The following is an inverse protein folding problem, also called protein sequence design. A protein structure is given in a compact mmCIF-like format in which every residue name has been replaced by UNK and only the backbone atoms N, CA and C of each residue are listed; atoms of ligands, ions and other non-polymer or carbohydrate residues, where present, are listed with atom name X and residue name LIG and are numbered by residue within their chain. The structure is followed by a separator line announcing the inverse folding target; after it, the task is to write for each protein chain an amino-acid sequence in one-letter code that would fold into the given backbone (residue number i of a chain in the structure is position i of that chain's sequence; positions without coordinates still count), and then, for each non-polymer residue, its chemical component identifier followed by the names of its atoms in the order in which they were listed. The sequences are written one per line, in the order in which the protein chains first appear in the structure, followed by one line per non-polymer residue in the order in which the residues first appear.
data_IF_944546091739
#
_entry.id   IF_944546091739
#
_cell.length_a   1.000
_cell.length_b   1.000
_cell.length_c   1.000
_cell.angle_alpha   90.00
_cell.angle_beta   90.00
_cell.angle_gamma   90.00
#
_symmetry.space_group_name_H-M   'P 1'
#
loop_
_entity.id
_entity.type
_entity.pdbx_description
1 polymer ?
#
# COMPACT_ATOMS: atom_id res chain seq x y z
N UNK A 1 25.77 -3.59 -3.32
CA UNK A 1 24.39 -2.59 -3.84
C UNK A 1 23.27 -3.10 -4.25
N UNK A 2 22.04 -2.64 -3.76
CA UNK A 2 20.68 -2.97 -4.36
C UNK A 2 19.72 -2.11 -3.85
N UNK A 3 19.55 -1.39 -4.63
CA UNK A 3 17.98 -0.49 -4.21
C UNK A 3 16.56 -0.81 -4.62
N UNK A 4 15.99 -1.21 -4.16
CA UNK A 4 14.50 -2.05 -4.43
C UNK A 4 13.63 -1.57 -4.23
N UNK A 5 12.38 -1.49 -4.90
CA UNK A 5 11.21 -1.00 -4.81
C UNK A 5 10.37 -1.98 -4.46
N UNK A 6 9.45 -2.13 -3.68
CA UNK A 6 8.37 -3.28 -3.68
C UNK A 6 7.49 -2.53 -3.58
N UNK A 7 6.50 -2.73 -4.53
CA UNK A 7 4.75 -2.25 -4.60
C UNK A 7 4.13 -3.08 -4.51
N UNK A 8 2.41 -3.11 -4.62
CA UNK A 8 1.52 -4.00 -5.32
C UNK A 8 0.98 -3.73 -6.44
N UNK A 9 0.97 -4.80 -7.20
CA UNK A 9 0.59 -4.79 -8.57
C UNK A 9 -1.12 -5.40 -8.49
N UNK A 10 -1.81 -4.80 -7.77
CA UNK A 10 -3.41 -4.95 -7.49
C UNK A 10 -3.88 -4.04 -6.71
N UNK A 11 -4.80 -4.23 -5.82
CA UNK A 11 -5.56 -3.03 -5.09
C UNK A 11 -5.68 -3.60 -3.61
N UNK A 12 -3.93 -3.26 -3.53
CA UNK A 12 -3.38 -3.24 -2.06
C UNK A 12 -4.13 -4.87 -1.65
N UNK A 13 -3.32 -5.07 -0.22
CA UNK A 13 -3.23 -6.48 0.01
C UNK A 13 -3.16 -7.54 -0.50
N UNK A 14 -2.16 -6.80 -0.99
CA UNK A 14 -1.46 -8.77 -1.80
C UNK A 14 -0.84 -9.42 -1.05
N UNK A 15 -0.38 -8.88 0.61
CA UNK A 15 0.83 -9.68 1.13
C UNK A 15 1.90 -9.12 1.09
N UNK A 16 1.77 -7.96 0.73
CA UNK A 16 3.15 -7.53 0.67
C UNK A 16 3.89 -7.15 2.00
N UNK A 17 3.22 -7.34 3.45
CA UNK A 17 4.15 -7.45 4.58
C UNK A 17 5.04 -8.45 4.67
N UNK A 18 4.42 -9.87 3.92
CA UNK A 18 5.79 -11.05 4.16
C UNK A 18 6.53 -10.80 3.77
N UNK A 19 6.76 -10.57 1.95
CA UNK A 19 7.60 -9.41 1.11
C UNK A 19 8.52 -8.47 1.48
N UNK A 20 7.77 -7.56 1.92
CA UNK A 20 8.90 -5.87 2.77
C UNK A 20 10.13 -6.79 3.90
N UNK A 21 9.14 -7.50 4.75
CA UNK A 21 10.19 -8.25 5.94
C UNK A 21 10.92 -9.44 5.32
N UNK A 22 10.68 -10.22 4.36
CA UNK A 22 11.74 -10.74 3.71
C UNK A 22 12.74 -9.63 3.48
N UNK A 23 12.91 -8.86 2.62
CA UNK A 23 13.59 -7.57 2.18
C UNK A 23 14.67 -6.98 3.01
N UNK A 24 13.88 -6.67 4.35
CA UNK A 24 13.96 -6.41 5.57
C UNK A 24 14.91 -6.43 6.27
N UNK A 25 14.99 -7.99 5.96
CA UNK A 25 15.95 -8.72 7.26
C UNK A 25 17.43 -8.73 6.56
N UNK A 26 17.75 -8.24 5.48
CA UNK A 26 19.21 -8.04 4.73
C UNK A 26 19.22 -6.04 4.58
N UNK A 27 17.88 -5.19 4.73
CA UNK A 27 18.42 -3.52 3.96
C UNK A 27 18.89 -3.07 5.20
N UNK A 28 20.09 -2.21 5.00
CA UNK A 28 20.28 -1.32 5.69
C UNK A 28 19.42 -0.19 6.14
N UNK A 29 18.67 0.16 5.01
CA UNK A 29 17.06 1.11 4.77
C UNK A 29 15.99 0.46 4.60
N UNK A 30 14.62 1.08 5.45
CA UNK A 30 13.51 0.79 4.68
C UNK A 30 12.87 2.10 4.71
N UNK A 31 12.25 2.32 3.69
CA UNK A 31 11.72 4.08 3.01
C UNK A 31 10.37 3.73 2.63
N UNK A 32 9.17 4.37 3.42
CA UNK A 32 8.09 4.56 2.89
C UNK A 32 8.08 5.58 2.41
N UNK A 33 7.34 5.90 1.49
CA UNK A 33 7.35 6.97 0.50
C UNK A 33 6.38 7.39 -0.19
N UNK A 34 5.30 7.11 0.33
CA UNK A 34 3.81 7.42 0.07
C UNK A 34 2.33 7.02 0.80
N UNK A 35 1.72 7.52 1.19
CA UNK A 35 0.49 7.32 1.90
C UNK A 35 1.17 7.91 3.30
N UNK A 36 0.53 7.30 4.20
CA UNK A 36 0.04 7.09 5.33
C UNK A 36 -0.45 5.95 6.55
N UNK A 37 -1.04 6.25 7.67
CA UNK A 37 -1.53 5.41 8.70
C UNK A 37 -2.51 4.62 7.75
N UNK A 38 -3.13 4.64 6.62
CA UNK A 38 -4.14 4.09 5.59
C UNK A 38 -3.99 3.41 5.38
N UNK A 39 -2.38 2.36 5.47
CA UNK A 39 -1.84 1.15 5.08
C UNK A 39 -1.81 0.71 6.39
N UNK A 40 -2.10 -0.90 6.41
CA UNK A 40 -2.04 -1.55 7.49
C UNK A 40 -1.46 -3.00 7.24
N UNK A 41 -0.11 -3.94 7.25
CA UNK A 41 0.57 -4.55 7.46
C UNK A 41 0.78 -5.16 8.65
N UNK A 42 0.72 -6.60 8.87
CA UNK A 42 0.94 -7.66 9.76
C UNK A 42 2.38 -8.33 9.38
N UNK A 43 3.49 -8.36 10.37
CA UNK A 43 4.20 -9.12 10.00
C UNK A 43 4.47 -10.25 11.14
N UNK A 44 4.86 -10.93 11.03
CA UNK A 44 5.30 -12.49 12.20
C UNK A 44 6.56 -12.24 12.55
N UNK A 45 7.13 -11.83 13.58
CA UNK A 45 7.76 -11.87 14.56
C UNK A 45 7.86 -13.18 15.96
N UNK A 46 8.73 -14.19 15.45
CA UNK A 46 8.48 -15.42 16.17
C UNK A 46 6.91 -15.67 16.21
N UNK A 47 6.82 -15.37 17.51
CA UNK A 47 5.25 -15.98 18.28
C UNK A 47 4.41 -14.40 18.10
N UNK A 48 4.90 -13.00 18.20
CA UNK A 48 4.06 -12.02 18.41
C UNK A 48 3.82 -11.36 16.53
N UNK A 49 2.51 -11.35 16.90
CA UNK A 49 1.89 -10.40 15.26
C UNK A 49 2.10 -9.32 15.86
N UNK A 50 3.15 -8.15 14.87
CA UNK A 50 3.15 -6.74 14.71
C UNK A 50 2.43 -6.26 13.19
N UNK A 51 1.52 -5.66 13.90
CA UNK A 51 0.93 -4.96 12.83
C UNK A 51 1.15 -3.05 12.98
N UNK A 52 2.15 -2.84 11.70
CA UNK A 52 2.50 -2.03 11.53
C UNK A 52 1.28 -0.68 10.32
N UNK A 53 1.26 0.90 10.19
CA UNK A 53 0.73 1.06 9.86
C UNK A 53 1.28 2.59 8.77
N UNK A 54 2.09 2.91 9.60
CA UNK A 54 3.02 4.69 9.15
C UNK A 54 4.76 3.66 9.71
N UNK A 55 4.67 3.30 10.97
CA UNK A 55 6.57 2.78 10.47
C UNK A 55 6.88 2.04 9.66
N UNK A 56 8.21 2.21 8.72
CA UNK A 56 8.32 1.07 7.96
C UNK A 56 8.65 -0.05 8.81
N UNK A 57 8.80 -1.21 7.88
CA UNK A 57 8.93 -2.59 8.32
C UNK A 57 10.46 -2.81 8.87
N UNK A 58 11.63 -2.37 8.37
CA UNK A 58 12.95 -1.95 8.53
C UNK A 58 12.75 -1.92 10.65
N UNK A 59 11.67 -1.30 11.11
CA UNK A 59 11.95 -1.00 12.77
C UNK A 59 12.05 -2.22 13.18
N UNK A 60 12.46 -3.04 13.12
CA UNK A 60 11.58 -4.68 13.66
C UNK A 60 13.23 -5.08 13.19
N UNK A 61 14.16 -4.78 12.93
CA UNK A 61 15.43 -4.91 12.51
C UNK A 61 16.36 -4.00 13.43
N UNK A 62 17.52 -4.45 14.08
CA UNK A 62 18.34 -3.56 15.09
C UNK A 62 19.28 -2.59 14.77
N UNK A 63 19.69 -3.41 12.84
CA UNK A 63 20.80 -2.94 12.17
C UNK A 63 20.32 -1.86 10.55
N UNK A 64 18.68 -1.88 10.76
CA UNK A 64 18.04 -1.25 9.98
C UNK A 64 18.43 0.54 10.35
N UNK A 65 17.59 1.16 9.30
CA UNK A 65 17.15 2.85 9.33
C UNK A 65 15.83 3.03 8.79
N UNK A 66 14.45 3.04 9.53
CA UNK A 66 13.84 2.77 9.51
C UNK A 66 13.12 4.47 8.68
N UNK A 67 12.70 4.69 7.72
CA UNK A 67 12.42 6.49 6.83
C UNK A 67 11.19 6.44 6.73
N UNK A 68 10.61 7.29 7.08
CA UNK A 68 9.45 8.28 6.78
C UNK A 68 9.65 9.35 5.97
N UNK A 69 9.76 9.00 4.14
CA UNK A 69 10.22 9.83 3.63
C UNK A 69 9.04 10.99 3.21
N UNK A 70 9.33 12.40 2.55
CA UNK A 70 8.84 13.22 2.14
C UNK A 70 7.63 13.14 1.73
N UNK A 71 7.22 11.98 0.55
CA UNK A 71 5.74 11.97 -0.26
C UNK A 71 4.49 11.48 1.16
N UNK A 72 5.39 10.98 2.34
CA UNK A 72 4.33 10.42 3.37
C UNK A 72 3.50 11.62 4.26
N UNK A 73 2.46 11.39 4.10
CA UNK A 73 1.31 11.89 5.13
C UNK A 73 1.49 11.38 6.78
N UNK A 74 1.60 12.17 7.68
CA UNK A 74 1.78 11.70 9.10
C UNK A 74 0.54 12.01 10.11
N UNK A 75 0.32 11.51 10.31
CA UNK A 75 -0.82 11.58 11.70
C UNK A 75 0.38 11.30 12.98
N UNK A 76 0.64 12.38 13.79
CA UNK A 76 1.67 12.37 14.74
C UNK A 76 0.88 11.36 16.35
N UNK A 77 -0.44 11.49 15.93
CA UNK A 77 -1.40 10.97 17.23
C UNK A 77 -0.96 9.53 16.93
N UNK A 78 -0.93 8.95 16.07
CA UNK A 78 -1.29 8.01 15.42
C UNK A 78 0.52 7.56 15.67
N UNK A 79 1.29 7.97 15.30
CA UNK A 79 3.04 7.57 15.68
C UNK A 79 3.23 7.63 16.59
N UNK A 80 2.66 8.47 17.63
CA UNK A 80 3.35 8.46 19.14
C UNK A 80 2.42 7.31 19.51
N UNK A 81 1.55 6.42 19.07
CA UNK A 81 1.03 5.13 19.65
C UNK A 81 1.49 4.58 19.31
N UNK A 82 1.72 3.86 18.22
CA UNK A 82 2.85 2.92 17.03
C UNK A 82 4.04 3.09 17.77
N UNK A 83 4.58 4.24 17.62
CA UNK A 83 6.03 4.14 18.20
C UNK A 83 5.98 3.64 20.15
N UNK A 84 5.03 4.07 20.64
CA UNK A 84 4.68 2.98 22.10
C UNK A 84 4.97 1.82 22.18
N UNK A 85 3.61 1.16 21.21
CA UNK A 85 3.29 -0.40 21.19
C UNK A 85 4.99 -0.70 20.56
N UNK A 86 5.47 -0.08 19.71
CA UNK A 86 6.83 -1.00 19.35
C UNK A 86 7.90 -0.78 21.00
N UNK A 87 7.73 0.17 21.87
CA UNK A 87 8.93 0.12 23.04
C UNK A 87 7.92 -0.63 23.76
N UNK A 88 7.05 -0.79 24.13
CA UNK A 88 6.61 -1.63 24.88
C UNK A 88 6.80 -3.38 25.04
N UNK A 89 7.15 -3.48 23.48
CA UNK A 89 7.91 -4.52 22.71
C UNK A 89 8.95 -4.53 22.83
N UNK A 90 10.22 -3.99 23.61
CA UNK A 90 11.37 -4.00 23.59
C UNK A 90 11.70 -3.92 22.30
N UNK A 91 11.28 -3.39 21.02
CA UNK A 91 11.70 -2.82 19.97
C UNK A 91 12.13 -1.17 19.99
N UNK A 92 13.33 -1.10 19.72
CA UNK A 92 14.46 -0.08 19.14
C UNK A 92 13.44 0.99 18.30
N UNK A 93 13.08 1.93 18.60
CA UNK A 93 12.70 3.09 17.29
C UNK A 93 13.32 4.27 17.77
N UNK A 94 14.71 4.56 18.08
CA UNK A 94 15.62 5.45 18.19
C UNK A 94 16.23 5.96 16.47
N UNK A 95 16.32 4.98 16.18
CA UNK A 95 16.99 4.92 14.30
C UNK A 95 15.63 5.47 13.51
N UNK A 96 14.70 5.70 13.51
CA UNK A 96 13.55 6.38 13.02
C UNK A 96 13.71 7.49 12.48
N UNK A 97 14.10 7.63 11.23
CA UNK A 97 14.42 9.16 10.31
C UNK A 97 13.21 9.54 9.95
N UNK A 98 12.54 10.28 9.56
CA UNK A 98 10.71 11.56 9.72
C UNK A 98 11.46 12.62 8.83
N UNK A 99 11.36 12.91 7.31
CA UNK A 99 11.79 14.03 6.65
C UNK A 99 10.75 15.12 7.14
N UNK A 100 11.66 16.36 7.15
CA UNK A 100 11.26 17.41 7.81
C UNK A 100 10.13 17.85 6.20
N UNK A 101 10.07 17.67 5.56
CA UNK A 101 8.91 18.09 4.30
C UNK A 101 7.58 16.99 4.13
N UNK A 102 7.95 16.05 4.79
CA UNK A 102 6.60 15.05 4.98
C UNK A 102 5.18 15.98 5.54
N UNK A 103 4.36 15.95 5.03
CA UNK A 103 3.10 16.62 5.83
C UNK A 103 2.14 15.80 6.71
N UNK A 104 1.50 17.07 7.42
CA UNK A 104 1.07 16.34 9.03
C UNK A 104 -0.32 16.60 8.61
N UNK A 105 -0.87 15.26 9.01
CA UNK A 105 -2.66 14.99 9.04
C UNK A 105 -2.55 15.58 10.17
N UNK A 106 -3.70 17.22 10.18
CA UNK A 106 -4.32 17.23 11.30
C UNK A 106 -6.13 17.17 11.21
N UNK A 107 -5.97 17.67 12.54
CA UNK A 107 -7.43 17.22 13.49
C UNK A 107 -8.39 17.37 12.00
N UNK A 108 -8.70 18.57 11.48
CA UNK A 108 -8.98 18.63 10.71
C UNK A 108 -9.67 18.19 9.13
N UNK A 109 -8.11 17.39 8.72
CA UNK A 109 -8.66 16.93 8.10
C UNK A 109 -9.51 15.25 8.64
N UNK A 110 -9.18 14.87 9.24
CA UNK A 110 -9.79 13.80 9.64
C UNK A 110 -11.34 14.25 9.59
N UNK A 111 -11.59 14.92 10.42
CA UNK A 111 -13.22 15.65 10.24
C UNK A 111 -13.85 15.89 8.65
N UNK A 112 -13.52 16.40 7.92
CA UNK A 112 -13.28 16.87 6.21
C UNK A 112 -13.25 15.43 5.90
N UNK A 113 -12.87 14.41 5.65
CA UNK A 113 -12.56 13.55 5.41
C UNK A 113 -14.03 12.23 5.49
N UNK A 114 -14.28 12.56 7.09
CA UNK A 114 -15.65 11.92 7.22
C UNK A 114 -16.61 12.59 6.75
N UNK A 115 -16.88 13.72 6.59
CA UNK A 115 -18.34 14.30 6.18
C UNK A 115 -17.88 14.54 4.76
N UNK A 116 -16.84 14.73 3.93
CA UNK A 116 -17.30 14.62 2.79
C UNK A 116 -17.99 12.46 2.42
N UNK A 117 -17.25 12.29 2.89
CA UNK A 117 -18.03 10.74 2.77
C UNK A 117 -19.43 10.43 3.40
N UNK A 118 -19.48 11.06 4.38
CA UNK A 118 -21.38 11.06 4.54
C UNK A 118 -22.16 12.32 3.54
N UNK A 119 -20.89 13.11 2.84
CA UNK A 119 -21.91 13.77 2.38
C UNK A 119 -22.17 12.77 0.63
N UNK A 120 -21.38 11.93 0.30
CA UNK A 120 -21.35 11.28 -0.81
C UNK A 120 -22.51 10.46 -1.14
N UNK A 121 -23.52 9.62 0.41
CA UNK A 121 -24.73 8.82 -0.24
C UNK A 121 -24.05 7.63 -0.01
N UNK A 122 -24.83 7.39 -1.13
CA UNK A 122 -24.29 5.97 -2.00
C UNK A 122 -23.40 5.85 -3.03
N UNK A 123 -22.90 7.07 -3.22
CA UNK A 123 -21.51 7.11 -4.20
C UNK A 123 -20.33 7.47 -3.22
N UNK A 124 -19.96 6.61 -1.60
CA UNK A 124 -19.17 6.53 -1.18
C UNK A 124 -18.13 6.13 -1.48
N UNK A 125 -16.79 6.37 -1.36
CA UNK A 125 -15.58 5.90 -2.06
C UNK A 125 -14.96 5.07 -1.39
N UNK A 126 -15.47 4.91 0.17
CA UNK A 126 -15.11 3.81 1.16
C UNK A 126 -14.07 4.02 1.47
N UNK A 127 -13.65 5.41 1.87
CA UNK A 127 -12.33 5.81 2.90
C UNK A 127 -12.15 5.41 4.34
N UNK A 128 -11.11 5.28 4.49
CA UNK A 128 -10.55 5.06 6.03
C UNK A 128 -10.89 5.94 6.78
N UNK A 129 -11.16 7.19 6.52
CA UNK A 129 -11.65 8.78 7.40
C UNK A 129 -10.05 8.65 8.40
N UNK A 130 -9.43 8.46 7.60
CA UNK A 130 -8.05 9.31 8.51
C UNK A 130 -7.56 10.29 7.78
N UNK A 131 -7.97 11.14 7.08
CA UNK A 131 -7.98 12.55 6.88
C UNK A 131 -6.58 12.66 5.85
N UNK A 132 -6.43 10.87 4.85
CA UNK A 132 -5.33 11.04 4.01
C UNK A 132 -5.50 11.84 2.66
N UNK A 133 -6.88 11.71 1.92
CA UNK A 133 -7.35 12.57 1.21
C UNK A 133 -7.31 14.04 0.75
N UNK A 134 -7.82 14.95 2.86
CA UNK A 134 -7.99 16.13 2.58
C UNK A 134 -6.32 16.69 2.57
N UNK A 135 -5.69 16.09 3.77
CA UNK A 135 -4.18 16.55 3.82
C UNK A 135 -3.32 16.42 2.32
N UNK A 136 -3.78 15.72 1.58
CA UNK A 136 -3.16 16.04 0.10
C UNK A 136 -3.29 16.35 -0.67
N UNK A 137 -4.78 17.02 -0.56
CA UNK A 137 -5.41 17.67 -1.24
C UNK A 137 -5.05 19.54 -0.76
N UNK A 138 -4.45 19.24 0.64
CA UNK A 138 -3.70 20.59 1.25
C UNK A 138 -2.66 21.29 0.51
N UNK A 139 -1.63 19.30 0.17
CA UNK A 139 -0.25 19.60 0.03
C UNK A 139 -0.32 20.15 -1.29
N UNK A 140 -0.90 19.90 -2.28
CA UNK A 140 -1.37 20.12 -3.57
C UNK A 140 -1.19 22.10 -3.77
N UNK A 141 -2.55 22.15 -2.93
CA UNK A 141 -3.07 23.89 -2.58
C UNK A 141 -1.78 24.47 -2.18
N UNK A 142 -0.84 23.58 -1.73
CA UNK A 142 0.40 24.34 -1.29
C UNK A 142 0.06 25.35 -0.09
N UNK A 143 -0.83 24.80 0.77
CA UNK A 143 -1.09 25.38 2.17
C UNK A 143 -1.02 24.12 3.42
N UNK A 144 -0.53 22.93 3.15
CA UNK A 144 0.14 21.77 3.74
C UNK A 144 0.92 21.93 4.86
N UNK A 145 0.43 21.96 6.56
CA UNK A 145 1.72 21.96 7.27
C UNK A 145 2.40 21.02 7.08
N UNK A 146 4.06 20.90 7.41
CA UNK A 146 5.00 20.25 7.28
C UNK A 146 5.40 20.14 8.79
N UNK A 147 6.11 18.59 8.66
CA UNK A 147 6.82 18.16 9.67
C UNK A 147 7.96 19.27 10.12
N UNK A 148 8.75 19.61 9.79
CA UNK A 148 9.33 21.00 9.72
C UNK A 148 8.81 22.00 10.58
N UNK A 149 7.24 22.48 10.14
CA UNK A 149 7.09 23.69 10.50
C UNK A 149 6.31 23.57 12.11
N UNK A 150 6.57 22.18 12.75
CA UNK A 150 6.21 21.93 14.39
C UNK A 150 7.53 22.84 14.85
N UNK A 151 8.96 22.72 14.40
CA UNK A 151 10.13 23.12 14.96
C UNK A 151 10.44 24.80 15.20
N UNK A 152 9.50 25.63 14.62
CA UNK A 152 9.44 26.95 14.91
C UNK A 152 7.71 27.75 14.87
N UNK A 153 7.39 27.70 15.95
CA UNK A 153 6.59 27.88 16.67
C UNK A 153 5.51 28.91 15.81
N UNK A 154 6.09 30.18 15.67
CA UNK A 154 5.79 31.09 15.34
C UNK A 154 4.82 30.74 13.32
N UNK A 155 5.70 30.14 12.96
CA UNK A 155 5.37 29.60 11.55
C UNK A 155 3.85 28.44 11.89
N UNK A 156 4.39 27.89 12.81
CA UNK A 156 3.66 26.74 12.47
C UNK A 156 2.01 26.97 13.41
N UNK A 157 2.13 28.23 14.31
CA UNK A 157 0.79 29.07 14.81
C UNK A 157 0.21 29.59 13.87
N UNK A 158 0.60 30.07 12.94
CA UNK A 158 0.10 31.21 11.94
C UNK A 158 -0.06 30.32 10.82
N UNK A 159 0.27 29.18 10.22
CA UNK A 159 -0.22 27.78 9.45
C UNK A 159 -1.60 27.63 9.94
N UNK A 160 -1.61 27.64 11.06
CA UNK A 160 -2.97 26.09 11.81
C UNK A 160 -3.96 27.42 11.92
N UNK A 161 -3.79 28.33 11.87
CA UNK A 161 -5.26 29.92 12.14
C UNK A 161 -4.86 30.05 10.59
N UNK A 162 -4.26 30.07 10.12
CA UNK A 162 -5.33 30.85 8.34
C UNK A 162 -5.78 29.30 7.92
N UNK A 163 -4.92 27.96 8.15
CA UNK A 163 -5.82 26.98 7.48
C UNK A 163 -7.47 26.78 8.25
N UNK A 164 -7.28 27.04 9.54
CA UNK A 164 -8.70 26.80 10.17
C UNK A 164 -9.83 27.91 9.86
N UNK A 165 -9.19 28.88 9.60
CA UNK A 165 -10.50 29.80 9.21
C UNK A 165 -11.13 29.57 7.74
N UNK A 166 -10.43 29.34 6.93
CA UNK A 166 -10.61 28.14 5.70
C UNK A 166 -11.73 27.13 5.89
N UNK A 167 -11.00 26.20 6.76
CA UNK A 167 -11.72 25.12 6.87
C UNK A 167 -12.97 25.67 7.65
N UNK A 168 -13.23 26.44 9.13
CA UNK A 168 -14.24 26.68 9.71
C UNK A 168 -15.31 27.12 8.77
N UNK A 169 -14.87 28.00 7.41
CA UNK A 169 -15.83 28.48 6.43
C UNK A 169 -16.63 27.13 6.17
N UNK A 170 -15.93 26.28 5.53
CA UNK A 170 -16.40 25.08 4.68
C UNK A 170 -17.45 23.92 6.73
N UNK A 171 -16.64 23.95 7.16
CA UNK A 171 -17.74 23.21 8.25
C UNK A 171 -18.83 23.84 8.56
N UNK A 172 -18.50 25.37 8.49
CA UNK A 172 -19.90 26.15 9.32
C UNK A 172 -21.38 26.39 8.13
N UNK A 173 -20.56 26.65 6.92
CA UNK A 173 -21.17 26.73 5.49
C UNK A 173 -21.94 25.98 5.03
N UNK A 174 -21.01 25.01 5.10
CA UNK A 174 -21.47 23.93 3.82
C UNK A 174 -22.12 22.53 4.40
N UNK A 175 -21.10 21.88 5.69
CA UNK A 175 -21.54 21.16 6.47
C UNK A 175 -22.31 21.88 7.63
N UNK A 176 -22.80 22.79 8.29
CA UNK A 176 -23.53 23.16 9.22
C UNK A 176 -23.15 22.18 10.33
N UNK A 177 -22.07 22.32 10.63
CA UNK A 177 -21.05 21.55 12.35
C UNK A 177 -20.24 23.05 12.38
N UNK A 178 -20.48 23.02 14.10
CA UNK A 178 -19.29 23.42 14.82
C UNK A 178 -17.91 23.71 14.83
N UNK A 179 -17.43 25.33 14.45
CA UNK A 179 -16.27 25.59 13.95
C UNK A 179 -15.38 24.65 14.98
N UNK A 180 -14.11 24.44 14.29
CA UNK A 180 -12.44 23.81 14.80
C UNK A 180 -12.25 25.25 15.86
N UNK A 181 -11.34 25.26 16.96
CA UNK A 181 -10.48 25.97 17.45
C UNK A 181 -8.93 25.59 17.22
N UNK A 182 -8.22 27.01 16.85
CA UNK A 182 -7.02 26.83 16.52
C UNK A 182 -6.11 26.42 17.41
N UNK A 183 -6.59 27.28 19.16
CA UNK A 183 -5.62 27.54 20.15
C UNK A 183 -5.33 25.72 20.42
N UNK A 184 -7.08 24.60 20.81
CA UNK A 184 -6.78 23.24 20.87
C UNK A 184 -6.09 22.57 19.98
N UNK A 185 -5.91 22.78 18.66
CA UNK A 185 -4.94 22.17 17.69
C UNK A 185 -3.15 22.28 18.35
N UNK A 186 -2.84 23.83 18.26
CA UNK A 186 -1.45 23.86 18.36
C UNK A 186 -1.17 23.69 20.32
N UNK A 187 -2.22 23.26 20.68
CA UNK A 187 -1.71 23.01 22.14
C UNK A 187 -1.47 21.19 21.98
N UNK A 188 -2.33 20.74 21.50
CA UNK A 188 -2.05 19.40 21.24
C UNK A 188 -0.53 19.03 20.06
N UNK A 189 -0.47 19.86 19.32
CA UNK A 189 0.52 19.53 18.55
C UNK A 189 1.98 20.10 19.29
N UNK A 190 1.75 20.56 20.26
CA UNK A 190 3.23 21.08 20.88
C UNK A 190 3.38 19.42 21.65
N UNK A 191 2.66 19.11 22.14
CA UNK A 191 3.24 17.89 22.86
C UNK A 191 3.60 16.35 22.03
N UNK A 192 4.01 17.26 21.00
CA UNK A 192 4.44 16.07 19.61
C UNK A 192 5.36 16.40 19.20
N UNK A 193 5.84 17.72 19.57
CA UNK A 193 7.57 18.34 18.90
C UNK A 193 8.61 17.71 19.94
N UNK A 194 8.65 16.87 20.75
CA UNK A 194 9.48 16.26 21.15
C UNK A 194 9.74 15.04 20.74
N UNK A 195 8.79 14.33 20.08
CA UNK A 195 8.59 13.16 19.57
C UNK A 195 9.25 13.75 18.03
N UNK A 196 8.63 14.61 17.36
CA UNK A 196 9.40 15.01 15.46
C UNK A 196 10.65 15.23 15.64
N UNK A 197 11.16 16.33 16.98
CA UNK A 197 12.50 16.63 17.14
C UNK A 197 14.05 15.99 17.65
N UNK A 198 13.11 14.76 17.94
CA UNK A 198 14.26 13.31 18.02
C UNK A 198 14.43 12.79 16.43
N UNK A 199 13.71 13.02 16.23
CA UNK A 199 13.21 11.64 14.23
C UNK A 199 14.17 12.40 12.81
N UNK A 200 13.40 13.90 13.52
CA UNK A 200 13.81 14.62 12.19
C UNK A 200 15.15 14.31 11.38
N UNK A 201 15.33 14.14 10.11
CA UNK A 201 16.63 14.27 9.51
C UNK A 201 16.58 14.63 8.04
N UNK A 202 17.14 15.24 7.46
CA UNK A 202 17.33 15.47 5.88
C UNK A 202 16.84 14.00 5.57
N UNK A 203 16.21 13.06 5.18
CA UNK A 203 16.22 11.86 4.33
C UNK A 203 16.33 11.91 3.01
N UNK A 204 16.69 12.77 2.51
CA UNK A 204 16.74 12.84 1.27
C UNK A 204 18.98 12.35 0.70
N UNK A 205 19.22 13.16 1.84
CA UNK A 205 20.86 13.12 1.63
C UNK A 205 21.00 11.55 2.69
N UNK A 206 20.26 11.69 3.55
CA UNK A 206 20.50 10.27 4.37
C UNK A 206 20.43 9.01 3.32
N UNK A 207 19.35 9.27 2.39
CA UNK A 207 19.12 7.91 1.28
C UNK A 207 20.35 7.91 0.37
N UNK A 208 20.79 9.03 -0.53
CA UNK A 208 21.82 9.60 -1.24
C UNK A 208 23.10 9.41 -0.93
N UNK A 209 23.31 9.72 0.82
CA UNK A 209 24.74 8.84 1.14
C UNK A 209 24.78 7.45 1.44
N UNK A 210 23.53 6.81 1.87
CA UNK A 210 23.59 5.22 1.48
C UNK A 210 23.82 4.62 0.59
N UNK A 211 23.43 5.16 -0.47
CA UNK A 211 23.60 4.77 -1.92
C UNK A 211 24.81 5.05 -2.09
N UNK A 212 25.97 6.31 -2.09
CA UNK A 212 27.18 6.38 -1.84
C UNK A 212 28.23 5.32 -1.38
N UNK A 213 27.78 4.47 -0.37
CA UNK A 213 28.51 4.11 0.59
C UNK A 213 27.82 2.23 0.33
N UNK A 214 27.31 2.15 -0.66
CA UNK A 214 26.64 0.93 -1.36
C UNK A 214 26.08 -0.02 -0.15
N UNK A 215 24.77 0.78 0.15
CA UNK A 215 24.10 0.34 1.28
C UNK A 215 22.69 -0.67 0.43
N UNK A 216 22.16 -1.48 0.80
CA UNK A 216 20.94 -2.12 0.66
C UNK A 216 19.87 -1.34 1.10
N UNK A 217 18.75 -0.75 0.19
CA UNK A 217 17.58 0.09 0.54
C UNK A 217 16.56 -0.64 0.02
N UNK A 218 15.57 -0.50 0.97
CA UNK A 218 14.06 -1.25 0.14
C UNK A 218 13.38 0.34 0.50
N UNK A 219 12.86 0.67 -0.99
CA UNK A 219 11.61 1.34 -0.86
C UNK A 219 10.18 0.34 -0.84
N UNK A 220 9.45 0.63 0.35
CA UNK A 220 8.14 0.16 0.75
C UNK A 220 7.06 0.79 0.50
N UNK A 221 6.41 0.56 -0.81
CA UNK A 221 5.07 1.00 -1.29
C UNK A 221 3.88 0.22 -0.21
N UNK A 222 2.86 1.39 -0.13
CA UNK A 222 1.83 1.15 -0.05
C UNK A 222 0.33 0.88 -0.51
N UNK A 223 -0.73 0.27 -0.35
CA UNK A 223 -1.69 0.26 -1.23
C UNK A 223 -1.80 -0.31 -2.62
N UNK A 224 -1.76 0.04 -3.56
CA UNK A 224 -1.69 -1.23 -5.05
C UNK A 224 -2.12 -0.01 -6.16
N UNK A 225 -0.81 -0.35 -7.31
CA UNK A 225 -1.02 -0.42 -8.70
C UNK A 225 -2.57 0.23 -9.20
N UNK A 226 -3.65 -0.44 -9.03
CA UNK A 226 -4.95 0.22 -9.17
C UNK A 226 -5.56 1.06 -8.37
N UNK A 227 -5.14 1.30 -7.29
CA UNK A 227 -5.11 2.55 -6.75
C UNK A 227 -4.44 3.50 -6.14
N UNK A 228 -4.03 3.72 -7.17
CA UNK A 228 -2.73 4.83 -8.02
C UNK A 228 -3.87 6.25 -8.29
N UNK A 229 -3.44 7.44 -7.77
CA UNK A 229 -4.37 8.21 -7.94
C UNK A 229 -4.84 8.58 -9.36
N UNK A 230 -3.22 8.78 -10.33
CA UNK A 230 -3.78 8.88 -11.88
C UNK A 230 -3.71 7.42 -12.63
N UNK A 231 -3.21 6.52 -12.43
CA UNK A 231 -3.23 5.21 -13.19
C UNK A 231 -4.64 4.07 -12.47
N UNK A 232 -4.72 4.39 -11.38
CA UNK A 232 -5.53 3.60 -10.74
C UNK A 232 -7.32 3.93 -11.30
N UNK A 233 -8.14 2.71 -10.63
CA UNK A 233 -9.57 2.91 -11.00
C UNK A 233 -9.99 3.78 -10.42
N UNK A 234 -9.70 5.18 -11.28
CA UNK A 234 -10.55 6.53 -10.54
C UNK A 234 -12.35 6.30 -10.64
N UNK A 235 -13.02 6.98 -9.69
CA UNK A 235 -12.70 7.27 -8.62
C UNK A 235 -12.27 6.27 -7.23
N UNK A 236 -11.98 4.93 -7.17
CA UNK A 236 -12.29 4.28 -6.14
C UNK A 236 -10.55 4.12 -5.62
N UNK A 237 -9.93 5.00 -5.72
CA UNK A 237 -8.58 5.06 -5.61
C UNK A 237 -7.98 5.66 -4.27
N UNK A 238 -7.13 5.99 -3.92
CA UNK A 238 -6.00 6.40 -2.72
C UNK A 238 -5.75 7.43 -3.13
N UNK A 239 -5.17 8.59 -2.31
CA UNK A 239 -5.12 10.04 -2.84
C UNK A 239 -3.67 10.33 -3.10
N UNK A 240 -2.71 9.17 -3.11
CA UNK A 240 -1.52 8.98 -3.39
C UNK A 240 -1.03 8.44 -4.45
N UNK A 241 0.30 8.48 -5.43
CA UNK A 241 0.72 7.76 -6.06
C UNK A 241 1.77 5.92 -5.16
N UNK A 242 1.11 5.27 -5.89
CA UNK A 242 1.27 3.74 -5.27
C UNK A 242 2.28 3.62 -6.40
N UNK A 243 2.40 3.87 -7.33
CA UNK A 243 3.43 3.55 -8.63
C UNK A 243 5.16 3.68 -8.34
N UNK A 244 5.91 2.61 -8.81
CA UNK A 244 7.66 2.96 -8.79
C UNK A 244 7.65 4.40 -8.73
N UNK A 245 7.42 4.92 -9.79
CA UNK A 245 8.01 6.00 -10.34
C UNK A 245 8.30 6.73 -8.68
N UNK A 246 6.95 6.74 -8.14
CA UNK A 246 6.65 7.41 -6.81
C UNK A 246 8.10 7.47 -5.84
N UNK A 247 8.48 6.42 -6.09
CA UNK A 247 9.83 5.92 -4.79
C UNK A 247 10.47 7.08 -5.03
N UNK A 248 11.55 7.27 -6.49
CA UNK A 248 12.10 8.30 -6.64
C UNK A 248 11.64 9.48 -5.65
N UNK A 249 10.24 10.46 -6.92
CA UNK A 249 9.81 11.72 -5.88
C UNK A 249 9.39 11.52 -4.46
N UNK A 250 8.71 11.16 -4.13
CA UNK A 250 8.21 10.68 -2.54
C UNK A 250 9.59 10.36 -1.51
N UNK A 251 11.15 9.88 -1.81
CA UNK A 251 12.04 9.83 -1.11
C UNK A 251 12.93 10.63 -1.35
N UNK A 252 13.15 11.61 -2.75
CA UNK A 252 14.27 12.75 -2.89
C UNK A 252 14.75 12.33 -3.47
N UNK A 253 15.04 10.76 -4.27
CA UNK A 253 15.81 10.24 -5.00
C UNK A 253 16.18 10.37 -6.74
N UNK A 254 17.21 10.44 -7.20
CA UNK A 254 16.92 10.11 -8.65
C UNK A 254 17.17 8.95 -9.05
N UNK A 255 15.71 9.00 -10.09
CA UNK A 255 15.16 7.85 -10.17
C UNK A 255 16.11 6.57 -11.50
N UNK A 256 17.62 7.14 -11.44
CA UNK A 256 18.54 6.12 -12.13
C UNK A 256 18.97 5.45 -10.69
N UNK A 257 18.84 5.51 -9.52
CA UNK A 257 19.29 5.20 -8.61
C UNK A 257 18.38 3.64 -7.96
N UNK A 258 17.07 3.32 -9.09
CA UNK A 258 16.74 2.60 -8.63
C UNK A 258 17.13 1.46 -9.33
N UNK A 259 17.55 0.36 -8.94
CA UNK A 259 18.15 -0.73 -10.01
C UNK A 259 16.94 -1.82 -9.96
N UNK A 260 15.88 -2.29 -9.02
CA UNK A 260 14.71 -3.55 -9.10
C UNK A 260 13.47 -3.10 -8.73
N UNK A 261 12.58 -3.51 -9.38
CA UNK A 261 11.43 -3.30 -8.93
C UNK A 261 10.19 -4.42 -9.04
N UNK A 262 9.85 -4.28 -7.82
CA UNK A 262 8.90 -5.95 -7.63
C UNK A 262 7.75 -5.75 -7.30
N UNK A 263 6.83 -6.08 -8.44
CA UNK A 263 5.36 -6.22 -8.61
C UNK A 263 5.19 -7.54 -7.14
N UNK A 264 4.60 -6.97 -6.28
CA UNK A 264 3.68 -7.89 -5.68
C UNK A 264 2.13 -8.24 -5.90
N UNK A 265 1.85 -9.69 -6.21
CA UNK A 265 -0.11 -10.10 -6.64
C UNK A 265 0.22 -11.26 -5.77
N UNK A 266 -1.15 -11.25 -5.71
CA UNK A 266 -1.97 -13.07 -5.20
C UNK A 266 -2.18 -14.00 -6.11
N UNK A 267 -2.07 -15.14 -6.05
CA UNK A 267 -2.50 -16.13 -7.08
C UNK A 267 -3.69 -15.93 -7.88
N UNK A 268 -4.76 -15.01 -6.62
CA UNK A 268 -6.03 -14.27 -7.28
C UNK A 268 -6.06 -12.96 -6.94
N UNK A 269 -7.38 -12.23 -7.01
CA UNK A 269 -7.20 -10.93 -6.94
C UNK A 269 -8.80 -10.79 -5.82
N UNK A 270 -8.06 -9.51 -5.08
CA UNK A 270 -8.96 -8.74 -3.88
C UNK A 270 -8.89 -7.46 -4.10
N UNK A 271 -10.48 -6.87 -3.69
CA UNK A 271 -10.73 -5.62 -3.66
C UNK A 271 -11.15 -5.11 -2.46
N UNK A 272 -11.18 -4.59 -1.73
CA UNK A 272 -11.82 -3.41 -0.53
C UNK A 272 -12.83 -2.87 -1.15
N UNK A 273 -14.10 -2.50 -0.70
CA UNK A 273 -14.81 -1.12 -0.99
C UNK A 273 -15.39 -1.34 -2.16
N UNK A 274 -15.74 0.13 -2.99
CA UNK A 274 -16.69 0.04 -3.93
C UNK A 274 -15.62 0.02 -5.37
N UNK A 275 -16.17 0.32 -6.34
CA UNK A 275 -16.09 0.04 -7.99
C UNK A 275 -16.09 -1.02 -8.97
N UNK A 276 -14.92 -0.86 -9.61
CA UNK A 276 -15.32 -1.97 -10.59
C UNK A 276 -14.22 -3.22 -10.54
N UNK A 277 -14.97 -4.30 -11.16
CA UNK A 277 -14.01 -5.16 -11.12
C UNK A 277 -14.49 -6.40 -11.93
N UNK A 278 -14.17 -6.74 -12.89
CA UNK A 278 -14.08 -7.45 -13.52
C UNK A 278 -14.41 -9.13 -13.92
N UNK A 279 -13.35 -9.31 -12.73
CA UNK A 279 -13.39 -10.97 -12.53
C UNK A 279 -13.92 -11.08 -11.46
N UNK A 280 -14.52 -10.69 -10.64
CA UNK A 280 -15.11 -10.62 -9.28
C UNK A 280 -15.97 -11.92 -9.33
N UNK A 281 -15.81 -12.81 -8.31
CA UNK A 281 -16.99 -13.80 -8.06
C UNK A 281 -17.88 -13.91 -6.68
N UNK A 282 -19.28 -13.72 -7.42
CA UNK A 282 -20.08 -13.53 -6.99
C UNK A 282 -21.00 -15.13 -6.17
N UNK A 283 -20.16 -15.67 -6.23
CA UNK A 283 -20.73 -17.24 -6.26
C UNK A 283 -19.61 -18.44 -5.02
N UNK A 284 -20.30 -19.30 -4.87
CA UNK A 284 -19.52 -20.25 -3.76
C UNK A 284 -17.74 -20.25 -4.12
N UNK A 285 -17.22 -20.29 -5.63
CA UNK A 285 -15.79 -19.41 -5.61
C UNK A 285 -15.45 -18.40 -4.61
N UNK A 286 -15.94 -17.58 -5.03
CA UNK A 286 -15.77 -16.04 -4.19
C UNK A 286 -15.98 -16.00 -2.83
N UNK A 287 -17.21 -17.01 -2.54
CA UNK A 287 -16.87 -17.45 -1.10
C UNK A 287 -15.70 -18.52 -0.31
N UNK A 288 -15.54 -19.09 -1.32
CA UNK A 288 -14.49 -20.28 -0.94
C UNK A 288 -12.74 -19.46 -1.01
N UNK A 289 -12.42 -18.15 -1.71
CA UNK A 289 -11.38 -17.96 -1.98
C UNK A 289 -11.26 -16.70 -1.12
N UNK A 290 -12.33 -15.89 -0.41
CA UNK A 290 -12.48 -15.02 0.94
C UNK A 290 -12.03 -16.29 2.62
N UNK A 291 -12.49 -16.93 2.41
CA UNK A 291 -12.56 -17.85 3.69
C UNK A 291 -11.33 -18.15 3.85
N UNK A 292 -10.57 -19.19 2.85
CA UNK A 292 -9.49 -19.94 2.64
C UNK A 292 -8.29 -18.63 2.82
N UNK A 293 -8.76 -17.54 1.93
CA UNK A 293 -7.63 -16.43 1.99
C UNK A 293 -7.66 -15.94 3.32
N UNK A 294 -8.66 -15.61 4.21
CA UNK A 294 -8.61 -14.97 5.00
C UNK A 294 -8.84 -13.52 4.95
N UNK A 295 -9.73 -13.18 4.08
CA UNK A 295 -9.56 -12.01 2.78
C UNK A 295 -10.45 -11.14 4.27
N UNK A 296 -9.99 -10.45 4.75
CA UNK A 296 -10.84 -9.34 5.57
C UNK A 296 -9.86 -8.67 5.76
N UNK A 297 -10.25 -7.13 6.00
CA UNK A 297 -10.05 -5.66 6.64
C UNK A 297 -8.94 -6.51 7.95
N UNK A 298 -8.01 -5.76 8.11
CA UNK A 298 -6.79 -6.07 9.72
C UNK A 298 -7.73 -5.14 10.24
N UNK A 299 -8.17 -4.12 9.89
CA UNK A 299 -8.46 -2.86 10.76
C UNK A 299 -9.69 -2.46 10.96
N UNK A 300 -10.53 -3.72 10.15
CA UNK A 300 -12.09 -3.11 9.97
C UNK A 300 -13.19 -4.11 10.20
N UNK A 301 -12.71 -5.23 9.83
CA UNK A 301 -12.60 -6.85 9.76
C UNK A 301 -13.94 -7.25 8.55
N UNK A 302 -13.86 -5.56 7.62
CA UNK A 302 -14.42 -5.75 6.27
C UNK A 302 -14.41 -7.13 5.50
N UNK A 303 -15.12 -7.33 5.26
CA UNK A 303 -14.96 -8.70 3.88
C UNK A 303 -14.32 -7.88 2.43
N UNK A 304 -13.47 -8.71 2.06
CA UNK A 304 -13.18 -8.02 0.63
C UNK A 304 -14.14 -8.76 -0.44
N UNK A 305 -14.05 -8.04 -1.13
CA UNK A 305 -14.24 -9.50 -2.71
C UNK A 305 -12.98 -9.65 -3.06
N UNK A 306 -13.43 -10.81 -4.03
CA UNK A 306 -12.50 -11.70 -4.30
C UNK A 306 -12.81 -11.99 -6.02
N UNK A 307 -11.89 -12.45 -6.67
CA UNK A 307 -12.03 -13.00 -8.27
C UNK A 307 -10.76 -13.54 -8.60
N UNK A 308 -10.99 -14.22 -10.16
CA UNK A 308 -9.91 -14.70 -10.57
C UNK A 308 -8.87 -13.65 -11.12
N UNK A 309 -7.56 -14.35 -10.62
CA UNK A 309 -6.12 -13.32 -11.23
C UNK A 309 -6.73 -13.03 -12.49
N UNK A 310 -6.47 -11.41 -12.68
CA UNK A 310 -6.85 -10.42 -13.98
C UNK A 310 -5.39 -10.62 -14.41
N UNK A 311 -4.86 -10.97 -15.96
CA UNK A 311 -3.56 -10.91 -16.07
C UNK A 311 -3.51 -9.45 -17.48
N UNK A 312 -4.93 -8.80 -17.62
CA UNK A 312 -4.97 -7.64 -18.51
C UNK A 312 -4.59 -6.66 -17.50
N UNK A 313 -4.98 -6.46 -16.40
CA UNK A 313 -4.91 -5.31 -15.30
C UNK A 313 -3.19 -5.81 -14.76
N UNK A 314 -2.87 -7.01 -14.25
CA UNK A 314 -1.30 -7.34 -14.08
C UNK A 314 -0.51 -7.15 -14.69
N UNK A 315 -0.85 -7.08 -16.52
CA UNK A 315 0.16 -6.42 -17.69
C UNK A 315 -0.11 -4.96 -17.17
N UNK A 316 -0.46 -4.62 -17.18
CA UNK A 316 -1.20 -2.93 -16.85
C UNK A 316 -0.19 -2.48 -15.53
N UNK A 317 -0.17 -3.25 -14.88
CA UNK A 317 1.25 -3.13 -13.61
C UNK A 317 2.13 -3.84 -13.70
N UNK A 318 2.36 -4.22 -14.67
CA UNK A 318 4.04 -4.31 -15.10
C UNK A 318 4.43 -2.91 -16.14
N UNK A 319 3.29 -2.61 -17.14
CA UNK A 319 3.73 -1.64 -18.06
C UNK A 319 4.31 -0.19 -17.49
N UNK A 320 3.54 0.07 -16.18
CA UNK A 320 2.73 1.08 -15.77
C UNK A 320 4.42 1.38 -14.62
N UNK A 321 4.76 0.48 -14.00
CA UNK A 321 5.96 0.72 -12.87
C UNK A 321 7.34 0.19 -13.50
N UNK A 322 7.27 -0.44 -14.88
CA UNK A 322 8.62 -1.29 -15.35
C UNK A 322 8.76 -2.43 -14.13
N UNK A 323 8.36 -3.17 -13.63
CA UNK A 323 8.48 -4.26 -13.00
C UNK A 323 9.83 -5.79 -13.74
N UNK A 324 10.67 -5.38 -12.58
CA UNK A 324 11.89 -6.25 -13.42
C UNK A 324 11.48 -7.62 -12.69
N UNK A 325 10.38 -8.01 -11.97
CA UNK A 325 10.18 -9.36 -11.31
C UNK A 325 8.39 -9.29 -10.70
N UNK A 326 8.05 -10.43 -10.62
CA UNK A 326 6.99 -10.60 -9.38
C UNK A 326 6.79 -11.58 -8.81
N UNK A 327 6.49 -11.29 -7.56
CA UNK A 327 6.08 -11.69 -6.09
C UNK A 327 4.80 -12.52 -6.67
N UNK A 328 4.73 -13.48 -6.62
CA UNK A 328 3.41 -14.58 -6.54
C UNK A 328 3.14 -15.02 -4.50
N UNK A 329 2.05 -14.49 -4.09
CA UNK A 329 1.49 -14.76 -2.61
C UNK A 329 0.35 -15.57 -2.95
N UNK A 330 -0.35 -16.42 -1.37
CA UNK A 330 -1.54 -16.44 -1.48
C UNK A 330 -1.50 -17.83 -2.11
N UNK A 331 -0.66 -18.81 -2.99
CA UNK A 331 -0.85 -19.60 -3.82
C UNK A 331 -1.55 -20.92 -3.35
N UNK A 332 -1.65 -21.32 -2.14
CA UNK A 332 -2.12 -22.30 -1.19
C UNK A 332 -3.53 -22.14 -1.23
N UNK A 333 -3.85 -21.06 -1.34
CA UNK A 333 -5.60 -20.59 -1.14
C UNK A 333 -6.37 -21.23 -1.96
N UNK A 334 -5.77 -21.43 -3.81
CA UNK A 334 -6.31 -22.20 -4.77
C UNK A 334 -5.98 -23.94 -4.84
N UNK A 335 -5.41 -24.19 -3.76
CA UNK A 335 -5.45 -25.47 -3.35
C UNK A 335 -7.01 -26.37 -3.21
N UNK A 336 -7.30 -27.37 -3.69
CA UNK A 336 -8.75 -28.23 -3.49
C UNK A 336 -9.95 -27.33 -4.26
N UNK A 337 -9.53 -26.41 -5.45
CA UNK A 337 -10.44 -25.87 -6.56
C UNK A 337 -9.90 -26.72 -7.65
N UNK A 338 -11.49 -27.63 -7.86
CA UNK A 338 -11.24 -28.55 -9.37
C UNK A 338 -10.31 -27.49 -10.52
N UNK A 339 -11.34 -26.50 -10.88
CA UNK A 339 -10.95 -25.56 -12.34
C UNK A 339 -10.55 -24.09 -11.26
N UNK A 340 -9.49 -23.61 -12.09
CA UNK A 340 -9.03 -22.17 -11.54
C UNK A 340 -9.10 -21.46 -12.99
N UNK A 341 -9.18 -20.20 -12.85
CA UNK A 341 -9.30 -19.70 -14.14
C UNK A 341 -7.99 -18.15 -14.40
N UNK A 342 -7.75 -17.70 -15.46
CA UNK A 342 -6.96 -16.52 -15.50
C UNK A 342 -7.42 -15.78 -16.43
N UNK A 343 -7.69 -14.58 -16.13
CA UNK A 343 -8.48 -13.87 -16.92
C UNK A 343 -7.25 -13.22 -17.73
N UNK A 344 -7.72 -13.81 -19.45
CA UNK A 344 -6.83 -13.38 -20.73
C UNK A 344 -7.16 -12.08 -21.67
N UNK A 345 -8.15 -11.80 -21.30
CA UNK A 345 -8.96 -10.76 -21.98
C UNK A 345 -10.08 -10.34 -21.65
N UNK A 346 -10.98 -9.01 -21.74
CA UNK A 346 -12.15 -8.74 -21.74
C UNK A 346 -12.93 -8.79 -22.74
N UNK A 347 -14.16 -9.03 -22.95
CA UNK A 347 -15.47 -9.00 -23.93
C UNK A 347 -15.90 -7.40 -23.60
N UNK A 348 -16.14 -6.50 -24.45
CA UNK A 348 -16.69 -5.17 -24.51
C UNK A 348 -17.53 -5.01 -25.75
N UNK A 349 -18.50 -5.60 -25.81
CA UNK A 349 -19.41 -5.01 -27.26
C UNK A 349 -19.03 -6.33 -27.86
N UNK A 350 -18.43 -5.76 -28.87
CA UNK A 350 -18.60 -7.32 -30.36
C UNK A 350 -16.99 -7.09 -30.33
N UNK A 351 -15.97 -6.81 -29.52
CA UNK A 351 -14.61 -6.37 -29.37
C UNK A 351 -13.93 -7.11 -27.87
N UNK A 352 -12.94 -8.07 -28.34
CA UNK A 352 -12.04 -8.65 -27.93
C UNK A 352 -10.71 -7.60 -26.91
N UNK A 353 -10.84 -6.99 -25.96
CA UNK A 353 -9.79 -6.08 -25.38
C UNK A 353 -8.40 -7.26 -24.85
N UNK A 354 -7.55 -6.87 -25.35
CA UNK A 354 -6.28 -7.44 -24.60
C UNK A 354 -5.34 -6.49 -23.57
N UNK A 355 -5.70 -5.24 -23.71
CA UNK A 355 -4.98 -3.96 -23.13
C UNK A 355 -6.20 -3.50 -22.22
N UNK A 356 -5.34 -3.13 -21.01
CA UNK A 356 -6.52 -2.58 -20.11
C UNK A 356 -6.97 -1.28 -20.81
N UNK A 357 -8.55 -1.20 -20.13
CA UNK A 357 -9.12 -0.08 -20.94
C UNK A 357 -9.01 1.07 -20.25
N UNK A 358 -9.32 2.38 -20.73
CA UNK A 358 -9.20 3.82 -20.36
C UNK A 358 -10.73 4.27 -19.72
N UNK A 359 -11.46 3.59 -20.10
CA UNK A 359 -13.37 4.32 -20.53
C UNK A 359 -13.44 3.31 -19.26
N UNK A 360 -13.42 4.04 -17.70
CA UNK A 360 -14.46 3.83 -17.09
C UNK A 360 -15.61 2.85 -17.37
N UNK A 361 -16.34 3.52 -18.16
CA UNK A 361 -17.41 2.41 -18.49
C UNK A 361 -17.55 0.79 -18.85
N UNK A 362 -16.09 0.84 -19.28
CA UNK A 362 -16.00 -0.23 -19.89
C UNK A 362 -15.69 -1.28 -18.92
N UNK A 363 -15.08 -0.82 -17.20
CA UNK A 363 -14.63 -1.64 -16.67
C UNK A 363 -16.15 -1.96 -16.04
N UNK A 364 -17.18 -1.52 -15.81
CA UNK A 364 -18.24 -1.88 -15.56
C UNK A 364 -19.18 -3.07 -16.09
N UNK A 365 -18.73 -2.83 -17.58
CA UNK A 365 -19.59 -3.72 -18.39
C UNK A 365 -19.03 -4.95 -19.38
N UNK A 366 -17.75 -4.52 -19.00
CA UNK A 366 -16.89 -5.62 -19.90
C UNK A 366 -16.99 -7.29 -19.19
N UNK A 367 -16.68 -8.24 -20.08
CA UNK A 367 -17.00 -9.45 -19.47
C UNK A 367 -15.38 -9.97 -19.48
N UNK A 368 -15.27 -11.01 -18.66
CA UNK A 368 -13.67 -11.47 -18.61
C UNK A 368 -13.64 -12.68 -19.65
N UNK A 369 -12.83 -12.63 -20.39
CA UNK A 369 -12.48 -13.62 -20.74
C UNK A 369 -11.36 -14.93 -20.50
N UNK A 370 -11.71 -16.21 -20.15
CA UNK A 370 -10.68 -16.78 -18.80
C UNK A 370 -9.81 -17.89 -19.98
N UNK A 371 -8.81 -18.24 -19.56
CA UNK A 371 -8.35 -20.08 -19.84
C UNK A 371 -8.28 -20.71 -18.60
N UNK A 372 -9.25 -21.64 -18.40
CA UNK A 372 -9.57 -22.71 -17.71
C UNK A 372 -8.00 -23.50 -17.30
N UNK A 373 -7.97 -24.10 -16.26
CA UNK A 373 -7.20 -24.76 -15.70
C UNK A 373 -7.36 -25.52 -14.72
N UNK A 374 -6.50 -27.34 -14.61
CA UNK A 374 -6.84 -27.80 -13.87
C UNK A 374 -6.82 -27.38 -12.57
N UNK A 375 -7.43 -27.49 -11.66
CA UNK A 375 -6.55 -27.30 -10.59
C UNK A 375 -6.05 -27.87 -9.69
N UNK A 376 -5.71 -28.28 -8.63
CA UNK A 376 -4.57 -29.10 -7.49
C UNK A 376 -5.39 -29.33 -5.66
N UNK A 377 -5.30 -30.43 -5.69
CA UNK A 377 -5.83 -30.90 -4.07
C UNK A 377 -4.94 -31.03 -3.21
N UNK A 378 -3.19 -30.90 -3.54
CA UNK A 378 -2.37 -31.34 -2.44
C UNK A 378 -1.92 -29.75 -1.80
N UNK A 379 -2.10 -30.24 -0.54
CA UNK A 379 -1.16 -29.17 0.64
C UNK A 379 0.18 -28.69 -0.04
N UNK A 380 0.46 -27.76 -0.25
CA UNK A 380 1.52 -26.89 -1.21
C UNK A 380 2.76 -26.54 0.09
N UNK A 381 2.04 -26.65 1.45
CA UNK A 381 2.81 -25.44 2.58
C UNK A 381 3.88 -25.75 2.57
N UNK A 382 4.31 -26.88 2.91
CA UNK A 382 5.63 -27.46 2.93
C UNK A 382 6.32 -27.52 1.66
N UNK A 383 6.22 -27.17 0.58
CA UNK A 383 7.30 -27.10 -0.97
C UNK A 383 8.01 -25.88 -0.65
N UNK A 384 9.32 -26.21 -0.94
CA UNK A 384 10.50 -25.34 -1.21
C UNK A 384 11.08 -25.17 -2.67
N UNK A 385 10.67 -26.48 -3.62
CA UNK A 385 11.33 -26.03 -4.84
C UNK A 385 10.00 -26.30 -5.61
N UNK A 386 10.26 -25.32 -6.91
CA UNK A 386 8.99 -24.76 -7.80
C UNK A 386 9.05 -26.57 -8.55
N UNK A 387 9.98 -27.42 -8.71
CA UNK A 387 9.45 -28.79 -9.43
C UNK A 387 8.85 -29.72 -8.50
N UNK A 388 8.52 -28.97 -7.02
CA UNK A 388 7.65 -29.99 -6.02
C UNK A 388 6.64 -29.88 -6.13
N UNK A 389 6.15 -28.37 -7.10
CA UNK A 389 4.62 -28.31 -6.82
C UNK A 389 3.80 -28.94 -7.92
N UNK A 390 2.80 -29.50 -7.76
CA UNK A 390 1.61 -29.90 -8.32
C UNK A 390 2.00 -29.81 -9.56
N UNK A 391 1.74 -29.96 -10.85
CA UNK A 391 2.52 -30.23 -12.31
C UNK A 391 1.16 -29.12 -12.85
N UNK A 392 -0.01 -28.93 -12.39
CA UNK A 392 -0.92 -27.64 -13.06
C UNK A 392 -1.47 -26.52 -12.12
N UNK A 393 -0.22 -26.60 -11.00
CA UNK A 393 0.08 -25.67 -10.06
C UNK A 393 1.45 -24.46 -10.75
N UNK A 394 2.60 -25.65 -11.12
CA UNK A 394 3.54 -25.07 -11.92
C UNK A 394 3.26 -24.49 -13.40
N UNK A 395 2.28 -25.19 -13.92
CA UNK A 395 1.42 -24.78 -15.29
C UNK A 395 0.76 -23.45 -15.27
N UNK A 396 0.13 -23.29 -14.06
CA UNK A 396 -0.54 -21.74 -13.94
C UNK A 396 0.57 -21.10 -13.61
N UNK A 397 1.43 -21.00 -12.37
CA UNK A 397 2.81 -20.04 -12.78
C UNK A 397 3.16 -19.47 -14.06
N UNK A 398 3.62 -21.00 -14.68
CA UNK A 398 4.34 -20.66 -16.55
C UNK A 398 3.73 -19.44 -17.03
N UNK A 399 2.05 -19.67 -17.09
CA UNK A 399 1.21 -19.93 -17.64
C UNK A 399 0.82 -17.77 -17.78
N UNK A 400 1.46 -17.48 -16.17
CA UNK A 400 1.11 -16.31 -16.18
C UNK A 400 2.40 -15.35 -16.53
N UNK A 401 3.41 -15.87 -15.88
CA UNK A 401 5.43 -15.67 -16.54
C UNK A 401 5.11 -15.18 -17.38
N UNK A 402 4.54 -16.10 -18.63
CA UNK A 402 4.83 -16.09 -20.04
C UNK A 402 3.61 -15.20 -20.63
N UNK A 403 2.75 -14.73 -19.97
CA UNK A 403 1.80 -13.41 -20.34
C UNK A 403 2.30 -12.19 -20.33
N UNK A 404 2.69 -11.92 -18.76
CA UNK A 404 3.15 -10.62 -18.65
C UNK A 404 4.38 -10.09 -18.91
N UNK A 405 5.63 -11.35 -19.37
CA UNK A 405 7.00 -11.31 -20.20
C UNK A 405 7.50 -10.65 -18.87
N UNK A 406 7.56 -11.12 -17.72
CA UNK A 406 8.40 -10.96 -16.23
C UNK A 406 8.54 -12.07 -15.58
N UNK A 407 10.00 -11.86 -15.04
CA UNK A 407 10.40 -13.38 -14.13
C UNK A 407 9.21 -13.43 -13.06
N UNK A 408 8.90 -14.58 -12.21
CA UNK A 408 8.64 -15.06 -11.07
C UNK A 408 9.65 -15.47 -10.44
N UNK A 409 10.44 -14.87 -9.27
CA UNK A 409 11.19 -15.21 -8.21
C UNK A 409 10.83 -15.56 -6.77
N UNK A 410 9.85 -15.74 -6.65
CA UNK A 410 9.02 -15.85 -5.67
C UNK A 410 7.62 -16.18 -5.41
N UNK A 411 7.64 -17.22 -4.71
CA UNK A 411 5.87 -17.97 -4.52
C UNK A 411 5.82 -17.82 -2.97
N UNK A 412 4.90 -17.43 -2.97
CA UNK A 412 4.32 -17.74 -1.16
C UNK A 412 3.49 -19.09 -1.19
N UNK A 413 3.55 -20.16 -0.78
CA UNK A 413 2.72 -21.07 -0.13
C UNK A 413 2.33 -20.90 0.93
N UNK A 414 2.10 -20.86 1.98
CA UNK A 414 1.46 -20.55 3.08
C UNK A 414 1.88 -18.82 3.76
N UNK A 415 0.83 -19.16 4.53
CA UNK A 415 0.93 -17.43 5.40
C UNK A 415 1.91 -17.17 6.47
N UNK A 416 3.09 -18.37 6.99
CA UNK A 416 4.40 -18.17 7.89
C UNK A 416 5.87 -17.73 6.68
N UNK A 417 6.26 -17.14 7.59
CA UNK A 417 7.72 -16.23 6.73
C UNK A 417 8.34 -17.18 6.00
N UNK A 418 8.50 -18.83 6.43
CA UNK A 418 9.22 -19.81 5.88
C UNK A 418 8.38 -20.62 4.58
N UNK A 419 7.32 -20.22 4.62
CA UNK A 419 6.60 -20.77 3.87
C UNK A 419 6.54 -20.25 2.22
N UNK A 420 7.98 -20.23 1.37
CA UNK A 420 8.02 -19.53 -0.04
C UNK A 420 9.13 -20.57 -0.57
N UNK A 421 8.91 -20.63 -1.81
CA UNK A 421 9.60 -20.72 -2.91
C UNK A 421 10.58 -19.80 -3.71
N UNK A 422 11.97 -19.28 -3.70
CA UNK A 422 12.28 -18.62 -3.84
C UNK A 422 12.51 -19.60 -5.86
N UNK A 423 13.01 -19.00 -6.66
CA UNK A 423 13.11 -19.20 -8.17
C UNK A 423 14.74 -18.62 -8.36
#
# INVERSE_FOLDING_TARGET
MSTTVVLGAQWGDEGKGKVTDFFASTADLVVRFQGGNNAGHTIVVGEDKIALSLTPSGVLYPNCVPVIASGCVIDLGFLKQELKMLQDKNIDTDKLAISPNAHLIMPYHKLLDELIEESLGENKIGTTKKGIGPCYADKIQRRGIRVQDLLDQEVFEKKVKSNIEETNLTLTKIYERPPVVAEEIIEEFNDYRDIVSNHIKDTSLLIENAIKESKTILFEGAQGTLLDIDHGTYPFVTSSNTSAGNAAIGSGVGPKNIDRIVGVTKAYISRVGSGPFITEQKNEIGDYLIEKGAEFGVVTGRRRRCGWLDLISLKYSVRVNSLTELFITKLDVLSGLEKINLCIGYKYENELLTDYPYKESVHYKAEPVYKTFDGWTEDITSTKNFEDLPKNAQTYIKTIEEFIEVPITFISVGPERTENIII
#
